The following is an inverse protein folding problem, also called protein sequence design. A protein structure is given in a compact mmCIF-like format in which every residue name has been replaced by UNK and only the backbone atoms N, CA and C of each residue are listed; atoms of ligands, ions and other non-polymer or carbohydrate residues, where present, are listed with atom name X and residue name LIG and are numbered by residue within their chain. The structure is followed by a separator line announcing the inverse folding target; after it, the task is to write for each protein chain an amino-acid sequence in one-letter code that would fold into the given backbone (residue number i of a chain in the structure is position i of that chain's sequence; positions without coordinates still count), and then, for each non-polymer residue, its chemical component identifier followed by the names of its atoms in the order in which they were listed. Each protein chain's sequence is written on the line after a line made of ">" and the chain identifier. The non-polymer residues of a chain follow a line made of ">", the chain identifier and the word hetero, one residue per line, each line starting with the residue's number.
data_IF_097316417563
#
_entry.id   IF_097316417563
#
_cell.length_a   1.000
_cell.length_b   1.000
_cell.length_c   1.000
_cell.angle_alpha   90.00
_cell.angle_beta   90.00
_cell.angle_gamma   90.00
#
_symmetry.space_group_name_H-M   'P 1'
#
loop_
_entity.id
_entity.type
_entity.pdbx_description
1 polymer ?
#
# COMPACT_ATOMS: atom_id res chain seq x y z
N UNK A 1 -13.96 1.19 -7.21
CA UNK A 1 -13.46 1.83 -5.99
C UNK A 1 -13.31 3.21 -5.89
N UNK A 2 -13.57 3.81 -5.14
CA UNK A 2 -13.34 5.10 -4.48
C UNK A 2 -12.54 5.02 -3.53
N UNK A 3 -10.98 6.39 -4.18
CA UNK A 3 -9.61 6.13 -3.50
C UNK A 3 -9.90 7.34 -2.61
N UNK A 4 -10.08 7.13 -1.58
CA UNK A 4 -10.20 7.97 -0.39
C UNK A 4 -9.28 8.80 0.23
N UNK A 5 -7.94 8.30 0.06
CA UNK A 5 -6.57 9.22 0.48
C UNK A 5 -5.91 9.35 -0.87
N UNK A 6 -6.14 10.04 -1.73
CA UNK A 6 -5.07 9.80 -3.07
C UNK A 6 -3.78 10.64 -2.73
N UNK A 7 -3.28 11.26 -1.74
CA UNK A 7 -2.23 11.43 -1.43
C UNK A 7 -1.06 10.81 -1.02
N UNK A 8 0.25 10.77 -1.25
CA UNK A 8 1.22 10.12 -0.64
C UNK A 8 1.62 10.78 0.56
N UNK A 9 1.92 9.48 1.81
CA UNK A 9 1.69 10.08 3.28
C UNK A 9 2.86 9.37 3.87
N UNK A 10 4.12 10.06 4.06
CA UNK A 10 4.98 8.67 5.26
C UNK A 10 4.11 8.59 5.88
N UNK A 11 4.59 7.23 6.09
CA UNK A 11 3.74 6.69 7.46
C UNK A 11 5.32 6.15 8.34
N UNK A 12 6.32 5.47 8.01
CA UNK A 12 7.22 5.23 8.18
C UNK A 12 8.86 5.35 7.71
N UNK A 13 9.71 5.89 8.65
CA UNK A 13 11.24 6.22 8.11
C UNK A 13 12.36 5.78 9.31
N UNK A 14 12.60 4.43 9.55
CA UNK A 14 13.62 3.45 10.17
C UNK A 14 14.45 2.79 9.67
N UNK A 15 14.53 1.95 10.84
CA UNK A 15 15.38 0.43 10.61
C UNK A 15 15.00 -0.78 10.64
N UNK A 16 16.01 -1.68 9.74
CA UNK A 16 14.85 -3.21 10.14
C UNK A 16 14.20 -3.53 11.27
N UNK A 17 14.75 -3.05 12.45
CA UNK A 17 14.13 -3.94 13.54
C UNK A 17 12.64 -3.75 13.52
N UNK A 18 12.24 -1.98 13.48
CA UNK A 18 10.94 -1.78 13.51
C UNK A 18 10.01 -1.82 12.33
N UNK A 19 10.63 -1.82 11.22
CA UNK A 19 9.88 -2.25 9.71
C UNK A 19 8.55 -2.90 9.75
N UNK A 20 9.49 -4.01 10.03
CA UNK A 20 8.60 -5.37 9.60
C UNK A 20 7.50 -5.53 11.15
N UNK A 21 7.88 -4.58 11.95
CA UNK A 21 6.48 -4.68 13.57
C UNK A 21 5.92 -3.86 13.14
N UNK A 22 5.90 -3.02 11.98
CA UNK A 22 4.94 -1.17 11.96
C UNK A 22 4.19 -1.60 11.94
N UNK A 23 3.21 -0.81 12.41
CA UNK A 23 1.69 -0.72 12.48
C UNK A 23 0.83 0.83 12.67
N UNK A 24 0.29 1.70 11.77
CA UNK A 24 -0.49 2.73 11.86
C UNK A 24 -1.83 2.45 12.21
N UNK A 25 -2.36 3.40 12.61
CA UNK A 25 -3.35 4.07 12.57
C UNK A 25 -3.90 5.11 11.55
N UNK A 26 -4.57 4.91 10.71
CA UNK A 26 -4.94 5.70 9.39
C UNK A 26 -6.63 5.90 9.19
N UNK A 27 -6.72 7.47 9.62
CA UNK A 27 -7.85 8.01 9.48
C UNK A 27 -8.34 8.24 8.48
N UNK A 28 -9.67 7.85 8.28
CA UNK A 28 -10.57 8.09 6.88
C UNK A 28 -11.25 9.38 7.06
N UNK A 29 -11.27 9.17 5.78
CA UNK A 29 -12.28 10.59 5.75
C UNK A 29 -13.53 10.65 5.50
N UNK A 30 -14.44 10.96 6.72
CA UNK A 30 -15.34 10.77 7.10
C UNK A 30 -16.03 10.13 8.77
N UNK A 31 -14.72 9.74 9.10
CA UNK A 31 -14.63 9.20 10.30
C UNK A 31 -14.57 8.10 10.43
N UNK A 32 -13.87 7.27 11.63
CA UNK A 32 -13.90 6.15 11.12
C UNK A 32 -12.20 5.66 11.29
N UNK A 33 -11.43 4.98 12.49
CA UNK A 33 -9.72 4.50 11.76
C UNK A 33 -9.57 3.07 11.38
N UNK A 34 -8.94 3.06 10.68
CA UNK A 34 -8.13 1.32 10.00
C UNK A 34 -7.05 1.53 10.46
N UNK A 35 -6.66 -0.05 10.89
CA UNK A 35 -5.40 -0.24 11.54
C UNK A 35 -4.48 -1.20 10.22
N UNK A 36 -3.10 -0.12 9.38
CA UNK A 36 -2.46 -0.91 8.95
C UNK A 36 -1.66 -1.49 9.69
N UNK A 37 -1.15 -2.57 9.45
CA UNK A 37 -0.36 -3.44 9.96
C UNK A 37 0.85 -4.09 8.91
N UNK A 38 1.75 -3.95 9.15
CA UNK A 38 2.84 -3.92 7.98
C UNK A 38 3.06 -5.77 7.94
N UNK A 39 2.96 -6.77 8.50
CA UNK A 39 3.19 -7.96 9.07
C UNK A 39 1.95 -8.65 7.88
N UNK A 40 0.90 -7.87 7.55
CA UNK A 40 -0.42 -8.31 6.89
C UNK A 40 -0.21 -8.10 5.52
N UNK A 41 0.70 -7.50 4.95
CA UNK A 41 0.97 -6.91 4.00
C UNK A 41 1.03 -8.22 2.36
N UNK A 42 0.64 -7.96 1.42
CA UNK A 42 0.81 -9.06 0.45
C UNK A 42 1.51 -7.82 -0.99
N UNK A 43 1.71 -8.70 -1.60
CA UNK A 43 2.49 -7.83 -2.80
C UNK A 43 1.31 -7.62 -3.59
N UNK A 44 1.47 -6.24 -4.28
CA UNK A 44 0.58 -5.54 -5.61
C UNK A 44 0.25 -6.80 -6.77
N UNK A 45 1.12 -7.23 -7.34
CA UNK A 45 1.01 -8.59 -8.38
C UNK A 45 -0.01 -9.48 -7.83
N UNK A 46 -0.45 -10.07 -6.39
CA UNK A 46 -1.57 -10.96 -6.15
C UNK A 46 -2.56 -10.10 -6.61
N UNK A 47 -3.08 -9.16 -6.87
CA UNK A 47 -4.01 -9.01 -7.32
C UNK A 47 -4.35 -8.93 -8.62
N UNK A 48 -3.63 -9.18 -9.14
CA UNK A 48 -3.86 -9.62 -11.05
C UNK A 48 -4.05 -8.45 -11.51
N UNK A 49 -5.10 -8.71 -12.42
CA UNK A 49 -5.65 -7.37 -13.19
C UNK A 49 -6.33 -6.27 -12.59
N UNK A 50 -6.40 -6.62 -11.07
CA UNK A 50 -7.10 -5.41 -10.25
C UNK A 50 -6.05 -4.65 -9.91
N UNK A 51 -5.13 -5.23 -10.01
CA UNK A 51 -3.37 -4.36 -9.81
C UNK A 51 -3.28 -3.48 -10.72
N UNK A 52 -3.39 -3.39 -12.05
CA UNK A 52 -3.54 -2.68 -13.46
C UNK A 52 -4.70 -1.38 -13.20
N UNK A 53 -5.76 -1.43 -13.04
CA UNK A 53 -6.24 -0.96 -12.52
C UNK A 53 -6.28 -0.01 -11.54
N UNK A 54 -5.71 -0.46 -10.32
CA UNK A 54 -5.39 0.44 -9.34
C UNK A 54 -4.06 0.97 -9.67
N UNK A 55 -3.23 1.08 -10.62
CA UNK A 55 -2.02 2.11 -10.89
C UNK A 55 -2.38 3.37 -11.63
N UNK A 56 -3.87 3.44 -12.11
CA UNK A 56 -4.60 4.72 -12.96
C UNK A 56 -4.60 5.50 -11.40
N UNK A 57 -5.21 5.10 -10.43
CA UNK A 57 -5.22 6.05 -8.97
C UNK A 57 -4.52 6.21 -8.28
N UNK A 58 -3.11 5.65 -8.47
CA UNK A 58 -2.31 5.82 -7.60
C UNK A 58 -0.98 6.57 -8.37
N UNK A 59 -0.66 7.78 -7.77
CA UNK A 59 0.27 8.83 -8.31
C UNK A 59 1.73 8.31 -8.35
N UNK A 60 2.39 8.35 -9.37
CA UNK A 60 3.70 8.36 -9.90
C UNK A 60 3.87 6.51 -9.59
N UNK A 61 3.04 5.66 -9.88
CA UNK A 61 3.09 4.14 -9.60
C UNK A 61 3.09 3.80 -10.66
N UNK A 62 3.97 2.73 -11.22
CA UNK A 62 4.73 1.89 -12.32
C UNK A 62 4.44 0.68 -12.03
N UNK A 63 4.39 0.13 -13.49
CA UNK A 63 4.54 -1.69 -13.75
C UNK A 63 5.93 -1.59 -14.21
N UNK A 64 6.57 -2.84 -13.74
CA UNK A 64 7.61 -3.13 -14.15
C UNK A 64 7.18 -4.77 -14.34
N UNK A 65 7.67 -5.45 -15.99
CA UNK A 65 7.39 -6.58 -16.28
C UNK A 65 8.76 -7.26 -16.42
N UNK A 66 8.76 -8.34 -15.31
CA UNK A 66 10.44 -9.03 -15.69
C UNK A 66 10.21 -9.61 -16.94
N UNK A 67 11.14 -9.30 -18.15
CA UNK A 67 11.35 -9.66 -19.44
C UNK A 67 11.45 -11.44 -19.46
N UNK A 68 12.43 -12.17 -18.36
CA UNK A 68 12.92 -13.26 -18.63
C UNK A 68 11.66 -14.03 -17.97
N UNK A 69 11.09 -13.38 -16.52
CA UNK A 69 9.93 -14.34 -15.86
C UNK A 69 8.67 -14.44 -15.83
N UNK A 70 8.04 -13.03 -16.57
CA UNK A 70 6.71 -13.02 -16.81
C UNK A 70 6.14 -12.29 -15.56
N UNK A 71 6.75 -11.79 -14.30
CA UNK A 71 6.12 -11.33 -13.32
C UNK A 71 6.15 -9.99 -13.51
N UNK A 72 4.50 -9.45 -12.98
CA UNK A 72 4.51 -8.11 -13.13
C UNK A 72 5.49 -7.62 -11.60
N UNK A 73 6.25 -7.05 -11.59
CA UNK A 73 6.19 -5.80 -10.09
C UNK A 73 6.00 -4.69 -9.99
N UNK A 74 5.12 -3.90 -9.31
CA UNK A 74 4.54 -2.88 -9.26
C UNK A 74 5.17 -1.84 -8.16
N UNK A 75 5.58 -0.91 -8.37
CA UNK A 75 6.26 0.31 -8.23
C UNK A 75 6.00 1.57 -7.45
N UNK A 76 6.41 2.47 -6.93
CA UNK A 76 6.33 3.63 -6.74
C UNK A 76 7.41 4.64 -5.67
N UNK A 77 8.35 5.40 -7.00
CA UNK A 77 9.16 5.96 -6.64
C UNK A 77 10.55 4.80 -6.10
N UNK A 78 10.61 3.21 -6.91
CA UNK A 78 11.47 2.28 -6.73
C UNK A 78 10.79 1.60 -5.52
N UNK A 79 10.22 1.50 -4.33
CA UNK A 79 9.66 0.74 -3.54
C UNK A 79 8.70 0.46 -4.50
N UNK A 80 8.50 -1.48 -3.65
CA UNK A 80 7.51 -2.38 -3.55
C UNK A 80 6.02 -1.52 -3.65
N UNK A 81 4.94 -1.85 -4.08
CA UNK A 81 3.57 -1.67 -3.81
C UNK A 81 3.15 -3.17 -3.23
N UNK A 82 2.45 -2.76 -1.71
CA UNK A 82 1.98 -3.77 -1.24
C UNK A 82 0.55 -3.53 -1.00
N UNK A 83 -0.31 -4.05 -0.44
CA UNK A 83 -1.38 -4.08 0.10
C UNK A 83 -1.90 -5.05 1.09
N UNK A 84 -3.06 -4.32 1.97
CA UNK A 84 -3.73 -4.70 2.68
C UNK A 84 -5.01 -4.66 2.53
N UNK A 85 -5.88 -5.95 2.97
CA UNK A 85 -7.16 -5.86 3.11
C UNK A 85 -7.84 -5.65 4.26
N UNK A 86 -8.84 -4.66 4.63
CA UNK A 86 -9.37 -4.90 6.19
C UNK A 86 -10.85 -4.13 5.95
N UNK A 87 -11.43 -4.47 6.90
CA UNK A 87 -12.28 -4.33 7.47
C UNK A 87 -13.10 -3.24 8.39
N UNK A 88 -13.77 -2.06 8.32
CA UNK A 88 -13.91 -1.50 9.79
C UNK A 88 -15.24 -2.00 10.66
N UNK A 89 -14.36 -2.37 11.50
CA UNK A 89 -15.27 -3.06 12.89
C UNK A 89 -17.12 -2.22 13.13
N UNK A 90 -16.69 -1.29 12.88
CA UNK A 90 -17.92 -0.27 12.80
C UNK A 90 -19.27 -0.35 11.66
N UNK A 91 -19.04 -0.22 10.60
CA UNK A 91 -19.67 -0.30 9.31
C UNK A 91 -20.05 -1.43 8.92
N UNK A 92 -18.48 -2.59 8.95
CA UNK A 92 -18.65 -3.68 7.83
C UNK A 92 -18.32 -3.45 6.94
N UNK A 93 -18.14 -1.96 6.35
CA UNK A 93 -17.52 -1.71 5.20
C UNK A 93 -15.66 -2.36 5.07
N UNK A 94 -15.64 -2.44 3.22
CA UNK A 94 -14.22 -3.08 2.84
C UNK A 94 -13.37 -2.29 2.46
N UNK A 95 -11.98 -2.14 3.26
CA UNK A 95 -11.01 -1.07 2.78
C UNK A 95 -9.91 -1.86 2.11
N UNK A 96 -9.14 -1.81 1.03
CA UNK A 96 -7.91 -1.68 0.26
C UNK A 96 -6.85 -0.54 1.14
N UNK A 97 -5.77 -0.87 1.64
CA UNK A 97 -4.77 0.10 1.77
C UNK A 97 -3.62 -0.45 0.60
N UNK A 98 -3.24 0.40 0.16
CA UNK A 98 -1.98 0.47 -0.48
C UNK A 98 -0.94 1.17 -0.10
N UNK A 99 0.28 0.35 -0.14
CA UNK A 99 1.67 0.92 0.33
C UNK A 99 2.82 0.66 -0.53
N UNK A 100 3.52 2.37 -0.58
CA UNK A 100 4.95 1.82 -1.31
C UNK A 100 5.96 1.12 0.14
N UNK A 101 6.29 0.48 0.09
CA UNK A 101 7.46 -0.01 1.05
C UNK A 101 8.58 -0.76 0.73
N UNK A 102 9.49 -0.84 1.29
CA UNK A 102 10.24 -1.22 1.08
C UNK A 102 12.03 -0.60 1.80
N UNK A 103 13.16 -0.26 1.11
CA UNK A 103 14.48 -0.48 1.70
C UNK A 103 14.53 0.87 0.63
N UNK A 104 14.99 2.34 1.30
CA UNK A 104 15.27 3.30 0.52
C UNK A 104 16.79 3.93 0.67
N UNK A 105 17.54 4.19 -0.23
CA UNK A 105 19.35 4.57 -0.15
C UNK A 105 19.10 6.04 0.61
N UNK A 106 20.06 6.40 1.66
CA UNK A 106 20.97 5.22 2.28
C UNK A 106 20.36 4.12 2.98
N UNK A 107 20.91 2.81 2.94
CA UNK A 107 20.22 1.66 4.11
C UNK A 107 18.64 2.00 5.22
N UNK A 108 17.82 2.75 4.45
CA UNK A 108 16.64 3.16 5.45
C UNK A 108 15.56 2.69 4.96
N UNK A 109 14.68 1.80 5.78
CA UNK A 109 13.34 1.30 5.59
C UNK A 109 12.30 2.29 5.34
N UNK A 110 11.30 2.96 4.78
CA UNK A 110 9.99 3.32 4.51
C UNK A 110 9.58 2.60 4.04
N UNK A 111 7.98 3.47 4.52
CA UNK A 111 6.67 3.28 4.07
C UNK A 111 5.89 4.34 3.78
N UNK A 112 5.39 4.30 2.15
CA UNK A 112 4.91 5.32 1.89
C UNK A 112 3.03 5.02 1.92
N UNK A 113 2.36 5.53 2.87
CA UNK A 113 0.52 5.03 2.30
C UNK A 113 0.21 5.83 0.28
N UNK A 114 -0.05 5.07 -0.17
CA UNK A 114 -0.24 4.96 -1.95
C UNK A 114 -1.81 5.59 -1.83
N UNK A 115 -2.08 4.40 -1.28
CA UNK A 115 -4.06 5.13 -1.33
C UNK A 115 -4.70 4.22 -0.40
N UNK A 116 -5.88 4.44 -0.10
CA UNK A 116 -6.78 3.96 0.45
C UNK A 116 -8.24 3.86 -0.13
N UNK A 117 -8.63 2.47 -0.50
CA UNK A 117 -9.65 2.47 -1.17
C UNK A 117 -11.01 1.54 -0.23
N UNK A 118 -11.86 1.98 -0.37
CA UNK A 118 -13.19 1.36 -0.39
C UNK A 118 -13.94 0.83 -1.36
N UNK A 119 -14.22 -0.58 -0.68
CA UNK A 119 -14.65 -1.64 -2.05
C UNK A 119 -15.90 -2.11 -1.17
N UNK A 120 -17.29 -1.98 -2.55
CA UNK A 120 -18.44 -2.40 -1.97
C UNK A 120 -18.45 -3.48 -0.78
#
# INVERSE_FOLDING_TARGET
>A
MNNLLKRRKPLFDGEDSDFYRFSAALDLPGGGQLIFDNQRTHYLSELGESADALMSLLERAEKRVDSVAGFASYRQDNLALHYQQTTDPCSGAGYLIVVAAGELQPARYAIYLAGVFAWP
#
